data_IF_314148521439
#
_entry.id   IF_314148521439
#
_cell.length_a   1.000
_cell.length_b   1.000
_cell.length_c   1.000
_cell.angle_alpha   90.00
_cell.angle_beta   90.00
_cell.angle_gamma   90.00
#
_symmetry.space_group_name_H-M   'P 1'
#
loop_
_entity.id
_entity.type
_entity.pdbx_description
1 polymer ?
#
# COMPACT_ATOMS: atom_id res chain seq x y z
N UNK A 1 -0.46 3.26 -21.66
CA UNK A 1 0.87 3.76 -20.05
C UNK A 1 1.17 4.65 -20.20
N UNK A 2 1.29 5.67 -20.12
CA UNK A 2 2.55 7.08 -19.91
C UNK A 2 3.17 6.47 -18.38
N UNK A 3 4.22 6.07 -18.47
CA UNK A 3 4.93 5.72 -17.50
C UNK A 3 4.48 5.30 -15.98
N UNK A 4 5.27 4.34 -15.28
CA UNK A 4 4.53 3.84 -14.20
C UNK A 4 4.89 5.28 -12.94
N UNK A 5 4.35 5.32 -11.98
CA UNK A 5 4.95 5.94 -10.85
C UNK A 5 4.93 5.03 -9.40
N UNK A 6 5.83 5.67 -8.31
CA UNK A 6 6.24 5.05 -7.13
C UNK A 6 4.98 5.94 -6.21
N UNK A 7 3.50 5.24 -5.96
CA UNK A 7 3.01 5.44 -5.05
C UNK A 7 3.68 5.17 -3.41
N UNK A 8 3.13 6.02 -2.60
CA UNK A 8 4.08 5.71 -1.20
C UNK A 8 2.81 5.88 -0.22
N UNK A 9 2.47 4.85 0.15
CA UNK A 9 1.50 5.21 1.71
C UNK A 9 2.20 4.62 2.91
N UNK A 10 1.74 4.71 4.03
CA UNK A 10 2.74 5.03 5.17
C UNK A 10 1.64 5.29 6.66
N UNK A 11 1.36 4.28 6.90
CA UNK A 11 0.45 4.04 8.14
C UNK A 11 1.77 5.10 9.39
N UNK A 12 2.66 5.06 9.46
CA UNK A 12 3.46 6.06 10.48
C UNK A 12 4.07 7.11 10.07
N UNK A 13 3.72 8.07 9.65
CA UNK A 13 3.93 9.56 8.90
C UNK A 13 4.97 9.75 8.80
N UNK A 14 5.97 10.12 7.44
CA UNK A 14 7.37 10.30 7.43
C UNK A 14 8.36 9.38 8.28
N UNK A 15 7.79 8.24 8.90
CA UNK A 15 8.62 7.23 9.51
C UNK A 15 9.49 6.32 7.82
N UNK A 16 9.06 6.08 7.24
CA UNK A 16 9.73 5.40 5.85
C UNK A 16 9.90 6.14 4.90
N UNK A 17 9.82 7.03 4.83
CA UNK A 17 9.83 8.48 3.84
C UNK A 17 11.82 7.80 2.95
N UNK A 18 12.40 7.80 3.16
CA UNK A 18 13.69 8.07 2.91
C UNK A 18 13.93 6.91 2.56
N UNK A 19 13.54 5.42 3.26
CA UNK A 19 13.69 4.17 2.26
C UNK A 19 12.73 3.97 1.54
N UNK A 20 11.59 4.73 1.37
CA UNK A 20 10.24 4.55 0.47
C UNK A 20 11.34 5.20 -1.00
N UNK A 21 11.57 6.38 -0.88
CA UNK A 21 12.21 6.89 -2.18
C UNK A 21 13.61 6.34 -2.27
N UNK A 22 14.34 5.73 -1.68
CA UNK A 22 15.68 5.13 -1.73
C UNK A 22 15.53 4.22 -2.90
N UNK A 23 14.12 3.32 -2.42
CA UNK A 23 14.09 2.02 -2.84
C UNK A 23 13.34 2.24 -4.22
N UNK A 24 12.52 3.51 -4.61
CA UNK A 24 11.69 3.35 -6.17
C UNK A 24 13.28 4.03 -6.57
N UNK A 25 14.25 4.88 -5.99
CA UNK A 25 15.27 5.22 -7.13
C UNK A 25 16.22 4.18 -7.68
N UNK A 26 16.11 3.03 -6.56
CA UNK A 26 16.92 1.75 -6.97
C UNK A 26 16.03 0.88 -8.21
N UNK A 27 14.97 0.74 -7.87
CA UNK A 27 14.13 -0.34 -8.78
C UNK A 27 13.99 0.68 -10.40
N UNK A 28 14.16 2.13 -10.73
CA UNK A 28 13.96 3.18 -11.23
C UNK A 28 15.62 2.93 -11.79
N UNK A 29 16.26 2.78 -11.37
CA UNK A 29 17.88 2.18 -11.76
C UNK A 29 18.11 1.51 -12.42
N UNK A 30 17.63 0.06 -11.69
CA UNK A 30 17.90 -1.22 -12.48
C UNK A 30 17.29 -1.37 -13.24
N UNK A 31 16.23 -0.61 -14.30
CA UNK A 31 14.96 -0.68 -14.83
C UNK A 31 14.30 -1.77 -15.03
N UNK A 32 13.86 -2.56 -13.18
CA UNK A 32 13.08 -3.48 -12.93
C UNK A 32 11.55 -3.29 -13.32
N UNK A 33 11.36 -2.35 -13.62
CA UNK A 33 10.04 -1.53 -13.79
C UNK A 33 9.47 -1.13 -14.99
N UNK A 34 8.58 -1.71 -16.21
CA UNK A 34 8.48 -0.64 -17.28
C UNK A 34 7.85 0.71 -17.02
N UNK A 35 8.19 1.19 -17.79
CA UNK A 35 8.12 2.67 -17.43
C UNK A 35 8.21 3.39 -16.80
N UNK A 36 8.70 3.01 -15.51
CA UNK A 36 8.64 4.02 -14.45
C UNK A 36 10.24 4.39 -14.66
N UNK A 37 10.14 5.96 -14.51
CA UNK A 37 11.21 6.54 -15.02
C UNK A 37 12.40 6.65 -13.48
N UNK A 38 13.57 7.76 -13.50
CA UNK A 38 14.11 8.35 -12.29
C UNK A 38 13.52 8.87 -11.44
N UNK A 39 13.31 8.69 -10.30
CA UNK A 39 12.66 9.02 -9.36
C UNK A 39 13.15 10.38 -8.94
N UNK A 40 14.53 10.64 -8.90
CA UNK A 40 14.68 12.00 -9.13
C UNK A 40 14.72 13.09 -9.91
N UNK A 41 13.73 12.74 -11.10
CA UNK A 41 13.67 13.88 -12.26
C UNK A 41 12.06 14.50 -11.88
N UNK A 42 11.32 14.38 -10.75
CA UNK A 42 9.91 14.89 -10.32
C UNK A 42 9.24 13.88 -11.01
N UNK A 43 7.96 13.48 -10.05
CA UNK A 43 6.61 13.05 -10.84
C UNK A 43 6.68 11.96 -11.13
N UNK A 44 7.82 10.97 -10.79
CA UNK A 44 7.64 9.50 -10.54
C UNK A 44 7.46 8.74 -8.91
N UNK A 45 7.24 9.31 -8.38
CA UNK A 45 7.11 9.12 -6.48
C UNK A 45 5.77 9.90 -6.19
N UNK A 46 5.12 9.43 -5.54
CA UNK A 46 4.04 10.57 -4.73
C UNK A 46 4.11 9.66 -3.44
N UNK A 47 3.86 10.71 -2.90
CA UNK A 47 3.64 10.67 -1.17
C UNK A 47 2.61 10.61 -0.71
N UNK A 48 1.46 10.17 -0.03
CA UNK A 48 0.25 9.82 0.17
C UNK A 48 -0.37 10.73 1.82
N UNK A 49 -0.75 11.79 1.96
CA UNK A 49 -0.80 12.39 3.04
C UNK A 49 -2.21 11.98 3.68
N UNK A 50 -2.88 11.90 3.40
CA UNK A 50 -4.45 11.00 3.69
C UNK A 50 -4.60 9.87 3.99
N UNK A 51 -3.35 9.19 4.39
CA UNK A 51 -3.40 7.83 4.59
C UNK A 51 -4.13 7.53 5.90
N UNK A 52 -4.68 6.59 6.39
CA UNK A 52 -5.07 6.73 7.95
C UNK A 52 -3.87 5.74 8.89
N UNK A 53 -3.46 6.55 9.92
CA UNK A 53 -2.04 6.10 10.98
C UNK A 53 -2.79 5.61 11.25
N UNK A 54 -2.17 4.48 11.73
CA UNK A 54 -1.59 3.41 12.85
C UNK A 54 -2.01 3.90 13.98
N UNK A 55 -2.55 3.79 14.96
CA UNK A 55 -2.59 4.46 16.47
C UNK A 55 -1.27 3.14 17.78
N UNK A 56 -0.91 2.67 17.27
CA UNK A 56 -0.33 1.21 17.60
C UNK A 56 1.28 1.40 16.91
N UNK A 57 1.69 0.42 17.79
CA UNK A 57 3.00 0.02 16.84
C UNK A 57 3.19 -1.08 16.23
N UNK A 58 2.15 -1.89 15.95
CA UNK A 58 2.34 -3.29 15.77
C UNK A 58 1.48 -3.38 13.88
N UNK A 59 0.54 -2.69 13.95
CA UNK A 59 -0.27 -2.77 13.11
C UNK A 59 -0.06 -2.28 11.84
N UNK A 60 1.71 -2.37 11.32
CA UNK A 60 2.10 -1.71 10.08
C UNK A 60 1.93 -2.86 9.20
N UNK A 61 2.23 -3.54 9.42
CA UNK A 61 1.75 -5.17 8.53
C UNK A 61 0.48 -5.32 8.08
N UNK A 62 -0.73 -5.15 8.97
CA UNK A 62 -1.77 -5.13 8.67
C UNK A 62 -2.47 -3.98 8.03
N UNK A 63 -1.80 -2.94 7.91
CA UNK A 63 -2.56 -1.44 7.11
C UNK A 63 -1.47 -2.14 5.63
N UNK A 64 -0.03 -2.35 5.67
CA UNK A 64 0.27 -2.68 4.54
C UNK A 64 -0.28 -3.91 3.35
N UNK A 65 -0.76 -4.74 3.85
CA UNK A 65 -1.64 -6.16 3.37
C UNK A 65 -3.36 -5.03 3.06
N UNK A 66 -4.00 -4.14 3.93
CA UNK A 66 -5.16 -3.73 3.14
C UNK A 66 -4.77 -2.56 2.02
N UNK A 67 -3.67 -2.22 2.24
CA UNK A 67 -3.60 -1.45 1.52
C UNK A 67 -3.00 -1.85 -0.27
N UNK A 68 -2.00 -2.93 0.20
CA UNK A 68 -2.11 -3.99 -1.10
C UNK A 68 -3.23 -4.53 -1.79
N UNK A 69 -4.12 -4.87 -0.34
CA UNK A 69 -5.82 -5.26 -0.90
C UNK A 69 -6.19 -4.47 -1.96
N UNK A 70 -6.56 -3.26 -1.69
CA UNK A 70 -7.22 -2.34 -2.12
C UNK A 70 -6.34 -1.86 -3.36
N UNK A 71 -5.24 -1.67 -3.42
CA UNK A 71 -4.45 -1.29 -4.51
C UNK A 71 -4.65 -2.54 -6.19
N UNK A 72 -5.08 -3.81 -5.70
CA UNK A 72 -5.18 -4.90 -6.11
C UNK A 72 -6.28 -4.74 -6.88
N UNK A 73 -7.35 -4.54 -5.90
CA UNK A 73 -8.87 -4.78 -6.26
C UNK A 73 -8.97 -3.14 -7.28
N UNK A 74 -8.62 -2.04 -7.47
CA UNK A 74 -8.65 -0.99 -8.14
C UNK A 74 -7.99 -1.13 -9.16
N UNK A 75 -6.93 -1.61 -9.33
CA UNK A 75 -6.25 -2.03 -10.69
C UNK A 75 -6.69 -3.47 -11.49
N UNK A 76 -7.26 -3.91 -10.81
CA UNK A 76 -8.19 -5.28 -11.40
C UNK A 76 -9.80 -5.17 -11.91
N UNK A 77 -10.08 -4.24 -11.41
CA UNK A 77 -11.66 -3.59 -11.74
C UNK A 77 -11.48 -3.03 -13.36
N UNK A 78 -12.30 -3.56 -14.33
CA UNK A 78 -12.42 -3.40 -15.74
C UNK A 78 -13.15 -1.64 -15.77
N UNK A 79 -13.72 -1.53 -14.60
CA UNK A 79 -14.63 -0.04 -14.94
C UNK A 79 -13.39 1.16 -14.90
N UNK A 80 -13.83 2.31 -15.38
CA UNK A 80 -13.49 3.22 -15.03
C UNK A 80 -13.58 3.78 -14.21
N UNK A 81 -12.53 4.16 -12.98
CA UNK A 81 -12.28 4.58 -11.95
C UNK A 81 -12.73 5.94 -11.75
N UNK A 82 -14.06 6.33 -11.28
CA UNK A 82 -14.28 8.19 -11.02
C UNK A 82 -12.98 8.58 -9.96
N UNK A 83 -12.80 8.11 -9.15
CA UNK A 83 -11.73 8.32 -7.81
C UNK A 83 -10.23 8.05 -8.24
N UNK A 84 -9.71 8.61 -7.88
CA UNK A 84 -7.97 8.50 -7.80
C UNK A 84 -8.27 7.17 -6.87
N UNK A 85 -6.66 6.38 -7.01
CA UNK A 85 -6.48 5.53 -5.83
C UNK A 85 -6.36 6.20 -4.89
N UNK A 86 -5.64 7.58 -4.25
CA UNK A 86 -5.50 7.65 -2.94
C UNK A 86 -6.91 7.87 -2.63
N UNK A 87 -7.49 8.90 -3.19
CA UNK A 87 -9.02 8.76 -2.67
C UNK A 87 -9.80 7.27 -2.04
N UNK A 88 -9.86 6.55 -2.66
CA UNK A 88 -9.87 4.96 -2.11
C UNK A 88 -9.18 4.22 -1.48
N UNK A 89 -7.79 4.53 -1.39
CA UNK A 89 -6.98 3.95 -0.19
C UNK A 89 -7.68 4.93 1.00
N UNK A 90 -7.67 6.26 0.94
CA UNK A 90 -8.10 6.93 2.17
C UNK A 90 -9.41 6.16 2.86
N UNK A 91 -10.45 5.98 1.97
CA UNK A 91 -11.84 5.73 2.36
C UNK A 91 -11.42 3.97 2.91
N UNK A 92 -11.25 3.37 2.08
CA UNK A 92 -11.25 2.01 2.30
C UNK A 92 -10.06 1.26 3.55
N UNK A 93 -9.23 1.50 3.59
CA UNK A 93 -7.95 1.97 5.05
C UNK A 93 -8.32 2.23 5.81
N UNK A 94 -9.05 1.98 6.95
CA UNK A 94 -9.11 2.69 8.17
C UNK A 94 -9.08 1.75 9.52
N UNK A 95 -9.49 2.57 10.30
CA UNK A 95 -8.41 2.05 11.73
C UNK A 95 -9.47 0.53 11.84
N UNK A 96 -11.02 0.92 11.09
CA UNK A 96 -11.79 -0.63 11.70
C UNK A 96 -11.57 -1.19 10.34
N UNK A 97 -11.45 -1.35 9.36
CA UNK A 97 -10.67 -2.17 8.58
C UNK A 97 -9.61 -2.78 8.39
N UNK A 98 -8.98 -2.09 9.06
CA UNK A 98 -7.42 -2.93 9.53
C UNK A 98 -7.56 -3.69 10.91
N UNK A 99 -8.67 -3.79 11.99
CA UNK A 99 -9.00 -4.28 13.34
C UNK A 99 -9.89 -5.68 12.38
N UNK A 100 -10.52 -5.10 11.25
CA UNK A 100 -11.62 -6.43 11.00
C UNK A 100 -10.64 -7.69 10.73
N UNK A 101 -9.65 -6.96 9.75
CA UNK A 101 -8.91 -7.97 9.00
C UNK A 101 -7.64 -8.49 9.96
N UNK A 102 -7.35 -7.76 10.74
CA UNK A 102 -6.60 -8.34 11.90
C UNK A 102 -7.43 -9.59 12.53
N UNK A 103 -8.33 -9.00 12.98
CA UNK A 103 -9.10 -10.16 13.21
C UNK A 103 -9.40 -11.57 12.52
N UNK A 104 -9.93 -11.32 11.06
CA UNK A 104 -9.81 -12.31 10.14
C UNK A 104 -8.72 -13.27 10.32
N UNK A 105 -7.45 -12.51 10.38
CA UNK A 105 -6.10 -13.39 9.86
C UNK A 105 -5.63 -14.34 11.00
N UNK A 106 -6.32 -13.63 12.24
CA UNK A 106 -6.44 -14.31 13.67
C UNK A 106 -7.04 -15.67 13.28
N UNK A 107 -7.89 -15.78 12.94
CA UNK A 107 -9.07 -16.65 12.49
C UNK A 107 -8.85 -17.34 11.44
N UNK A 108 -8.10 -17.06 10.96
CA UNK A 108 -7.57 -18.22 9.47
C UNK A 108 -6.19 -18.63 10.18
N UNK A 109 -5.21 -18.20 10.81
CA UNK A 109 -4.27 -18.75 11.41
C UNK A 109 -4.54 -19.78 12.41
N UNK A 110 -5.94 -19.60 13.30
CA UNK A 110 -6.19 -20.51 14.32
C UNK A 110 -7.04 -22.04 13.79
N UNK A 111 -7.26 -21.42 12.47
CA UNK A 111 -8.14 -22.40 11.80
C UNK A 111 -6.79 -23.00 11.13
N UNK A 112 -6.01 -23.10 10.41
CA UNK A 112 -4.57 -23.62 10.23
C UNK A 112 -3.73 -24.48 11.24
N UNK A 113 -3.78 -24.11 12.08
CA UNK A 113 -3.13 -24.45 13.33
C UNK A 113 -3.95 -25.31 13.42
N UNK A 114 -5.70 -25.74 13.68
CA UNK A 114 -6.20 -26.95 13.97
C UNK A 114 -5.55 -27.89 13.20
N UNK A 115 -6.18 -27.55 11.86
CA UNK A 115 -6.09 -28.50 10.86
C UNK A 115 -4.78 -29.49 10.32
N UNK A 116 -3.61 -29.03 11.09
CA UNK A 116 -2.21 -29.70 10.89
C UNK A 116 -1.80 -30.03 12.18
N UNK A 117 -2.78 -29.98 13.65
CA UNK A 117 -2.41 -30.95 14.75
C UNK A 117 -3.06 -32.43 14.35
#
# INVERSE_FOLDING_TARGET
MDGGTFEHFDSMHGRNDEKAFALAGTLAAANALPGCRDVSVGGSFTKHHDVAQQRNGYDCGIFALATAETCVRVFTAEKTQKNSLASIVAEDVSQETVRDMRGELLRLVERLTEENT
#
